data_IF_522421987648
#
_entry.id   IF_522421987648
#
_cell.length_a   1.000
_cell.length_b   1.000
_cell.length_c   1.000
_cell.angle_alpha   90.00
_cell.angle_beta   90.00
_cell.angle_gamma   90.00
#
_symmetry.space_group_name_H-M   'P 1'
#
loop_
_entity.id
_entity.type
_entity.pdbx_description
1 polymer ?
#
# COMPACT_ATOMS: atom_id res chain seq x y z
N UNK A 1 -7.91 28.33 -36.22
CA UNK A 1 -7.00 28.99 -35.69
C UNK A 1 -6.12 27.92 -34.99
N UNK A 2 -4.82 27.81 -36.01
CA UNK A 2 -3.27 27.20 -35.37
C UNK A 2 -2.62 27.63 -34.73
N UNK A 3 -2.16 27.18 -33.49
CA UNK A 3 -0.35 27.53 -32.63
C UNK A 3 0.24 26.47 -32.23
N UNK A 4 1.09 25.98 -33.17
CA UNK A 4 1.90 25.40 -32.89
C UNK A 4 3.55 26.03 -32.22
N UNK A 5 3.95 25.43 -31.12
CA UNK A 5 5.46 26.35 -30.82
C UNK A 5 5.87 24.66 -29.92
N UNK A 6 6.61 23.83 -30.36
CA UNK A 6 7.94 23.80 -30.79
C UNK A 6 9.00 23.79 -29.22
N UNK A 7 9.88 22.75 -29.09
CA UNK A 7 10.80 21.92 -28.85
C UNK A 7 11.50 23.14 -27.69
N UNK A 8 11.62 22.37 -26.89
CA UNK A 8 13.30 22.60 -26.13
C UNK A 8 13.85 21.22 -25.26
N UNK A 9 15.07 20.76 -25.48
CA UNK A 9 15.98 19.54 -24.38
C UNK A 9 15.98 20.04 -23.30
N UNK A 10 16.17 19.31 -22.78
CA UNK A 10 17.14 18.99 -21.43
C UNK A 10 17.85 17.74 -21.42
N UNK A 11 18.67 17.19 -21.84
CA UNK A 11 19.34 15.91 -21.44
C UNK A 11 20.06 16.11 -19.97
N UNK A 12 19.35 15.26 -18.87
CA UNK A 12 20.67 15.25 -17.91
C UNK A 12 20.91 13.72 -17.42
N UNK A 13 22.52 13.51 -17.75
CA UNK A 13 23.62 12.89 -17.13
C UNK A 13 22.90 11.80 -16.28
N UNK A 14 23.40 10.72 -16.86
CA UNK A 14 23.75 9.16 -15.77
C UNK A 14 24.52 10.11 -14.52
N UNK A 15 23.77 9.11 -13.42
CA UNK A 15 24.05 8.73 -11.89
C UNK A 15 23.45 7.21 -12.01
N UNK A 16 24.72 6.14 -12.34
CA UNK A 16 24.81 5.01 -12.20
C UNK A 16 25.44 4.78 -10.59
N UNK A 17 24.57 4.81 -9.43
CA UNK A 17 25.31 4.16 -8.20
C UNK A 17 24.95 2.80 -7.78
N UNK A 18 25.45 1.87 -8.67
CA UNK A 18 25.54 0.69 -8.30
C UNK A 18 26.49 0.40 -6.46
N UNK A 19 25.28 -0.09 -5.61
CA UNK A 19 26.10 -0.46 -4.38
C UNK A 19 26.23 -1.92 -4.59
N UNK A 20 27.63 -2.13 -4.06
CA UNK A 20 27.65 -3.67 -3.77
C UNK A 20 27.05 -4.01 -2.60
N UNK A 21 26.19 -5.37 -2.77
CA UNK A 21 25.58 -5.29 -1.38
C UNK A 21 26.88 -7.12 -0.74
N UNK A 22 27.37 -6.59 0.17
CA UNK A 22 28.21 -7.19 0.83
C UNK A 22 27.38 -8.64 1.39
N UNK A 23 28.17 -9.88 0.85
CA UNK A 23 27.94 -11.15 1.35
C UNK A 23 28.95 -11.41 2.59
N UNK A 24 27.88 -11.62 3.60
CA UNK A 24 28.66 -12.16 5.09
C UNK A 24 28.35 -13.17 5.22
N UNK A 25 29.31 -14.46 4.72
CA UNK A 25 29.25 -15.54 5.43
C UNK A 25 30.18 -15.65 6.56
N UNK A 26 29.85 -16.34 7.20
CA UNK A 26 30.44 -16.46 8.55
C UNK A 26 29.70 -18.13 9.05
N UNK A 27 30.65 -19.44 8.17
CA UNK A 27 30.62 -20.48 9.02
C UNK A 27 31.35 -20.12 10.05
N UNK A 28 31.23 -20.82 11.82
CA UNK A 28 32.23 -21.28 12.59
C UNK A 28 31.03 -21.09 13.99
N UNK A 29 30.79 -22.76 14.03
CA UNK A 29 31.54 -24.04 14.27
C UNK A 29 31.70 -23.97 16.28
N UNK A 30 31.17 -24.90 16.59
CA UNK A 30 31.67 -25.48 17.94
C UNK A 30 30.99 -27.13 17.83
N UNK A 31 31.37 -27.74 17.64
CA UNK A 31 31.46 -28.91 18.09
C UNK A 31 32.13 -28.89 19.70
N UNK A 32 30.85 -29.31 21.05
CA UNK A 32 31.62 -30.00 21.96
C UNK A 32 30.90 -31.14 22.58
N UNK A 33 31.70 -32.13 22.63
CA UNK A 33 31.58 -33.19 23.23
C UNK A 33 30.95 -33.12 24.46
N UNK A 34 29.84 -34.02 25.00
CA UNK A 34 28.80 -34.47 26.12
C UNK A 34 30.29 -35.53 27.01
N UNK A 35 30.29 -35.12 28.78
CA UNK A 35 30.32 -36.42 28.89
C UNK A 35 28.79 -37.26 29.45
N UNK A 36 28.88 -38.27 30.02
CA UNK A 36 28.12 -39.05 30.00
C UNK A 36 28.08 -39.45 31.89
N UNK A 37 26.59 -39.07 32.01
CA UNK A 37 26.44 -39.22 33.59
C UNK A 37 24.38 -39.71 33.23
N UNK A 38 24.80 -40.77 33.73
CA UNK A 38 23.21 -41.80 34.28
C UNK A 38 21.76 -41.13 34.60
N UNK A 39 20.95 -41.22 34.34
CA UNK A 39 19.79 -40.04 35.59
C UNK A 39 18.22 -40.21 34.87
N UNK A 40 17.80 -41.32 34.45
CA UNK A 40 16.47 -41.25 35.01
C UNK A 40 15.68 -40.22 33.84
N UNK A 41 15.27 -41.31 32.56
CA UNK A 41 14.45 -40.76 31.75
C UNK A 41 12.55 -40.52 32.41
N UNK A 42 12.76 -39.30 32.45
CA UNK A 42 10.87 -38.90 32.71
C UNK A 42 10.66 -38.48 31.44
N UNK A 43 9.78 -39.55 30.26
CA UNK A 43 9.78 -38.79 29.08
C UNK A 43 8.37 -37.96 29.44
N UNK A 44 8.21 -36.53 29.44
CA UNK A 44 7.33 -35.35 29.53
C UNK A 44 7.62 -34.99 27.77
N UNK A 45 6.93 -35.87 26.97
CA UNK A 45 6.19 -35.66 25.54
C UNK A 45 5.19 -34.48 26.30
N UNK A 46 6.78 -33.24 25.96
CA UNK A 46 5.99 -31.69 25.66
C UNK A 46 5.40 -31.34 24.42
N UNK A 47 3.86 -31.69 24.39
CA UNK A 47 2.80 -31.55 23.20
C UNK A 47 3.64 -30.17 22.84
N UNK A 48 4.49 -29.48 21.81
CA UNK A 48 4.56 -28.01 21.21
C UNK A 48 3.22 -27.82 20.61
N UNK A 49 2.65 -27.13 21.32
CA UNK A 49 1.23 -26.65 21.85
C UNK A 49 1.52 -25.64 20.02
N UNK A 50 1.44 -25.76 19.24
CA UNK A 50 1.61 -25.13 17.86
C UNK A 50 0.39 -24.00 18.00
N UNK A 51 1.01 -22.97 18.65
CA UNK A 51 -0.26 -21.64 18.81
C UNK A 51 -0.55 -21.10 17.36
N UNK A 52 -1.57 -21.02 16.71
CA UNK A 52 -1.75 -20.74 15.43
C UNK A 52 -1.39 -19.28 15.48
N UNK A 53 -0.54 -18.73 15.11
CA UNK A 53 0.39 -17.52 15.02
C UNK A 53 -1.30 -16.71 14.49
N UNK A 54 -1.66 -15.78 15.44
CA UNK A 54 -2.49 -15.06 14.97
C UNK A 54 -2.11 -13.79 14.31
N UNK A 55 -1.46 -13.81 12.93
CA UNK A 55 -1.01 -12.56 12.15
C UNK A 55 -2.60 -11.34 12.65
N UNK A 56 -1.76 -10.90 13.59
CA UNK A 56 -2.81 -9.63 14.09
C UNK A 56 -3.08 -8.90 12.67
N UNK A 57 -3.73 -8.57 12.29
CA UNK A 57 -3.70 -7.21 10.88
C UNK A 57 -3.91 -6.39 11.74
N UNK A 58 -2.59 -5.42 11.51
CA UNK A 58 -3.10 -3.85 11.88
C UNK A 58 -3.81 -3.53 12.18
N UNK A 59 -5.08 -2.91 12.72
CA UNK A 59 -6.49 -2.19 12.22
C UNK A 59 -6.17 -0.62 12.13
N UNK A 60 -6.74 -0.56 10.74
CA UNK A 60 -6.48 0.85 10.00
C UNK A 60 -7.55 1.71 10.66
N UNK A 61 -6.31 2.95 11.55
CA UNK A 61 -7.21 3.80 12.13
C UNK A 61 -8.78 4.33 11.56
N UNK A 62 -9.85 4.55 12.09
CA UNK A 62 -10.65 4.81 11.58
C UNK A 62 -10.75 5.97 10.90
N UNK A 63 -11.16 6.78 9.51
CA UNK A 63 -10.61 7.41 9.02
C UNK A 63 -9.79 7.59 8.09
N UNK A 64 -8.84 6.64 8.35
CA UNK A 64 -8.23 6.09 7.60
C UNK A 64 -8.58 5.48 6.49
N UNK A 65 -7.87 5.45 5.36
CA UNK A 65 -8.03 4.36 3.58
C UNK A 65 -6.44 4.30 3.20
N UNK A 66 -6.63 3.08 2.37
CA UNK A 66 -5.07 2.45 2.11
C UNK A 66 -5.86 2.72 0.70
N UNK A 67 -5.27 3.68 -0.34
CA UNK A 67 -5.09 3.69 -2.11
C UNK A 67 -3.83 2.94 -2.23
N UNK A 68 -4.41 1.64 -3.32
CA UNK A 68 -3.25 1.17 -4.20
C UNK A 68 -3.74 1.19 -5.89
N UNK A 69 -2.50 1.48 -6.33
CA UNK A 69 -2.65 1.53 -7.51
C UNK A 69 -1.91 0.21 -8.29
N UNK A 70 -2.15 -0.58 -8.78
CA UNK A 70 -2.25 -1.25 -9.32
C UNK A 70 -1.96 -1.68 -10.64
N UNK A 71 -2.43 -0.45 -11.58
CA UNK A 71 -2.83 -0.18 -12.58
C UNK A 71 -1.19 0.38 -13.33
N UNK A 72 -1.12 -0.54 -14.64
CA UNK A 72 0.44 0.14 -15.40
C UNK A 72 0.26 1.72 -16.14
N UNK A 73 0.18 2.32 -14.90
CA UNK A 73 -0.32 4.23 -15.45
C UNK A 73 0.00 4.30 -14.09
N UNK A 74 0.44 5.66 -13.88
CA UNK A 74 0.75 6.42 -12.94
C UNK A 74 -0.44 7.94 -12.78
N UNK A 75 -0.86 7.35 -11.13
CA UNK A 75 -2.20 7.83 -11.21
C UNK A 75 -2.10 9.68 -10.88
N UNK A 76 -2.29 10.22 -11.90
CA UNK A 76 -2.10 11.88 -11.45
C UNK A 76 -2.72 12.59 -10.15
N UNK A 77 -3.90 12.04 -10.22
CA UNK A 77 -5.42 12.77 -9.47
C UNK A 77 -6.28 11.70 -8.74
N UNK A 78 -6.17 11.61 -7.56
CA UNK A 78 -7.20 10.57 -6.96
C UNK A 78 -8.75 11.75 -5.90
N UNK A 79 -9.55 11.60 -6.41
CA UNK A 79 -10.56 12.25 -5.61
C UNK A 79 -12.13 12.05 -5.26
N UNK A 80 -12.01 11.90 -3.79
CA UNK A 80 -13.19 11.47 -3.47
C UNK A 80 -14.51 12.63 -3.33
N UNK A 81 -15.75 12.25 -3.45
CA UNK A 81 -16.92 13.17 -3.29
C UNK A 81 -18.17 12.26 -2.43
N UNK A 82 -18.03 12.77 -1.28
CA UNK A 82 -19.26 12.60 -0.56
C UNK A 82 -20.72 12.61 -0.76
N UNK A 83 -21.14 11.26 -0.82
CA UNK A 83 -22.60 11.37 -1.18
C UNK A 83 -23.69 11.67 -0.26
N UNK A 84 -24.45 13.27 -0.27
CA UNK A 84 -25.20 13.50 1.16
C UNK A 84 -26.52 13.05 0.89
N UNK A 85 -27.12 12.73 1.82
CA UNK A 85 -28.84 11.80 1.79
C UNK A 85 -29.35 12.99 1.15
N UNK A 86 -29.13 14.65 1.48
CA UNK A 86 -30.06 15.65 1.52
C UNK A 86 -29.88 16.09 -0.40
N UNK A 87 -29.44 15.53 -1.24
CA UNK A 87 -29.24 16.67 -2.25
C UNK A 87 -28.47 17.27 -2.90
N UNK A 88 -27.51 18.20 -1.65
CA UNK A 88 -26.82 19.13 -1.56
C UNK A 88 -25.30 18.52 -2.77
N UNK A 89 -25.33 19.21 -3.41
CA UNK A 89 -23.63 18.60 -4.09
C UNK A 89 -22.41 19.04 -2.94
N UNK A 90 -21.60 18.10 -3.06
CA UNK A 90 -20.93 17.78 -2.16
C UNK A 90 -19.51 18.34 -2.68
N UNK A 91 -18.66 19.16 -2.17
CA UNK A 91 -16.84 19.50 -2.72
C UNK A 91 -16.20 18.35 -3.11
N UNK A 92 -16.02 17.81 -4.66
CA UNK A 92 -14.64 16.75 -4.57
C UNK A 92 -13.59 17.21 -3.51
N UNK A 93 -12.90 16.30 -3.11
CA UNK A 93 -11.18 16.37 -2.54
C UNK A 93 -10.47 15.37 -3.03
N UNK A 94 -9.46 16.10 -3.13
CA UNK A 94 -8.38 15.05 -3.79
C UNK A 94 -7.47 14.44 -2.37
N UNK A 95 -7.58 13.02 -2.55
CA UNK A 95 -6.97 12.14 -1.27
C UNK A 95 -5.43 11.59 -1.51
N UNK A 96 -5.52 11.44 -3.12
CA UNK A 96 -3.91 11.11 -3.70
C UNK A 96 -3.81 12.00 -4.80
N UNK A 97 -2.61 11.58 -5.01
CA UNK A 97 -1.66 12.13 -6.28
C UNK A 97 -0.05 11.65 -6.42
N UNK A 98 0.30 11.36 -7.74
CA UNK A 98 1.58 11.10 -8.17
C UNK A 98 1.65 9.86 -7.55
N UNK A 99 0.84 8.85 -7.74
CA UNK A 99 0.78 7.61 -7.04
C UNK A 99 1.37 6.37 -8.41
N UNK A 100 2.95 6.23 -8.32
CA UNK A 100 3.19 5.36 -9.77
C UNK A 100 2.36 3.99 -9.10
N UNK A 101 2.87 3.15 -10.74
CA UNK A 101 2.29 1.82 -10.33
C UNK A 101 2.86 0.94 -9.27
N UNK A 102 2.22 0.02 -8.78
CA UNK A 102 1.98 -1.13 -7.36
C UNK A 102 2.75 -0.09 -6.23
N UNK A 103 2.34 1.03 -6.21
CA UNK A 103 2.46 1.47 -5.25
C UNK A 103 1.24 1.75 -4.23
N UNK A 104 1.67 2.24 -2.90
CA UNK A 104 0.22 2.57 -1.52
C UNK A 104 0.10 4.06 -1.12
N UNK A 105 -0.88 4.56 -1.05
CA UNK A 105 -0.75 6.17 -0.16
C UNK A 105 -1.65 5.77 1.25
N UNK A 106 -1.45 6.23 1.50
CA UNK A 106 -2.42 6.40 3.00
C UNK A 106 -3.35 8.11 3.00
N UNK A 107 -4.51 7.86 3.01
CA UNK A 107 -4.59 8.75 2.99
C UNK A 107 -6.49 8.74 4.07
N UNK A 108 -6.58 10.24 4.88
CA UNK A 108 -7.35 10.85 5.83
C UNK A 108 -8.91 10.84 4.73
N UNK A 109 -10.30 9.87 5.45
CA UNK A 109 -11.38 10.60 5.15
C UNK A 109 -11.79 11.73 5.41
N UNK A 110 -12.74 12.53 5.55
CA UNK A 110 -13.47 13.79 5.79
C UNK A 110 -14.02 12.94 6.76
N UNK A 111 -14.51 13.50 8.44
CA UNK A 111 -14.97 12.92 9.63
C UNK A 111 -16.69 13.29 9.53
N UNK A 112 -16.65 14.60 8.66
CA UNK A 112 -17.64 14.98 8.68
C UNK A 112 -18.87 14.24 7.53
N UNK A 113 -18.71 13.59 6.75
CA UNK A 113 -18.85 13.27 5.01
C UNK A 113 -19.86 12.07 5.23
N UNK A 114 -19.95 11.34 6.02
CA UNK A 114 -20.25 9.98 6.27
C UNK A 114 -19.62 9.08 5.58
N UNK A 115 -19.82 7.92 4.94
CA UNK A 115 -19.13 6.26 4.49
C UNK A 115 -19.29 6.31 2.82
N UNK A 116 -19.97 7.02 2.27
CA UNK A 116 -20.48 6.74 0.83
C UNK A 116 -19.37 7.97 -0.10
N UNK A 117 -19.13 7.24 -0.71
CA UNK A 117 -18.37 8.49 -1.89
C UNK A 117 -18.33 7.75 -3.32
N UNK A 118 -18.14 8.76 -4.04
CA UNK A 118 -18.20 9.04 -5.54
C UNK A 118 -16.56 9.16 -5.55
N UNK A 119 -16.04 8.27 -6.28
CA UNK A 119 -14.48 8.65 -6.27
C UNK A 119 -14.13 8.50 -8.20
N UNK A 120 -12.98 9.26 -8.36
CA UNK A 120 -12.42 9.88 -9.81
C UNK A 120 -11.22 9.97 -9.53
N UNK A 121 -10.70 8.82 -10.44
CA UNK A 121 -9.18 9.15 -10.68
C UNK A 121 -8.75 9.47 -12.23
N UNK A 122 -7.77 9.66 -12.05
CA UNK A 122 -7.09 10.31 -13.78
C UNK A 122 -5.68 9.71 -13.53
N UNK A 123 -5.25 8.94 -14.89
CA UNK A 123 -4.18 8.67 -14.79
C UNK A 123 -3.32 9.57 -16.59
N UNK A 124 -1.69 9.18 -16.45
CA UNK A 124 -1.02 9.92 -17.35
C UNK A 124 -1.03 9.27 -18.35
N UNK A 125 -1.69 8.02 -19.14
CA UNK A 125 -2.31 7.42 -20.10
C UNK A 125 -3.74 8.12 -20.69
N UNK A 126 -4.09 9.70 -20.14
CA UNK A 126 -5.48 10.02 -20.11
C UNK A 126 -6.15 9.13 -20.11
N UNK A 127 -6.79 8.38 -19.34
CA UNK A 127 -7.77 7.47 -19.15
C UNK A 127 -8.31 7.99 -17.22
N UNK A 128 -9.47 7.42 -16.98
CA UNK A 128 -10.61 7.98 -16.13
C UNK A 128 -11.21 6.57 -15.26
N UNK A 129 -10.73 6.74 -14.39
CA UNK A 129 -11.51 5.69 -13.12
C UNK A 129 -12.88 6.55 -12.71
N UNK A 130 -14.28 5.94 -12.82
CA UNK A 130 -15.20 6.46 -11.84
C UNK A 130 -16.00 5.37 -10.91
N UNK A 131 -15.76 5.66 -9.80
CA UNK A 131 -16.42 4.24 -9.13
C UNK A 131 -17.93 4.89 -7.96
N UNK A 132 -19.18 4.94 -8.31
CA UNK A 132 -19.88 5.10 -7.79
C UNK A 132 -20.17 4.79 -6.32
N UNK A 133 -20.52 5.39 -5.84
CA UNK A 133 -21.24 4.40 -4.38
C UNK A 133 -20.60 4.11 -3.06
N UNK A 134 -19.01 4.17 -3.27
CA UNK A 134 -18.07 2.86 -2.21
C UNK A 134 -18.64 3.50 -1.09
N UNK A 135 -18.15 2.22 -0.18
CA UNK A 135 -18.37 2.36 1.01
C UNK A 135 -17.05 2.65 1.41
N UNK A 136 -16.19 3.40 2.07
CA UNK A 136 -14.80 3.44 2.49
C UNK A 136 -14.82 3.35 4.04
N UNK A 137 -15.45 3.74 4.65
CA UNK A 137 -15.69 3.40 6.41
C UNK A 137 -15.75 1.73 6.33
N UNK A 138 -15.82 1.04 5.80
CA UNK A 138 -16.25 -0.63 5.17
C UNK A 138 -15.12 -1.17 5.19
N UNK A 139 -14.92 -0.66 3.72
CA UNK A 139 -13.47 -1.67 2.86
C UNK A 139 -12.40 -0.88 3.09
N UNK A 140 -11.95 0.25 3.85
CA UNK A 140 -10.45 0.84 4.07
C UNK A 140 -9.47 0.61 3.22
N UNK A 141 -10.03 0.70 2.16
CA UNK A 141 -9.41 0.87 0.86
C UNK A 141 -9.69 0.72 -0.29
N UNK A 142 -9.18 1.75 -1.45
CA UNK A 142 -8.89 1.65 -2.34
C UNK A 142 -8.05 0.85 -3.52
N UNK A 143 -8.40 0.00 -4.21
CA UNK A 143 -7.78 -0.80 -5.64
C UNK A 143 -7.89 -0.45 -7.12
N UNK A 144 -7.07 0.50 -7.40
CA UNK A 144 -7.06 0.95 -8.98
C UNK A 144 -6.16 -0.32 -9.57
N UNK A 145 -7.43 -0.80 -10.33
CA UNK A 145 -6.87 -1.97 -11.17
C UNK A 145 -7.70 -1.83 -12.83
N UNK A 146 -7.31 -1.96 -13.58
CA UNK A 146 -7.75 -2.23 -14.97
C UNK A 146 -9.30 -3.18 -14.90
#
# INVERSE_FOLDING_TARGET
MLKRSALACAAFVCGLAVLPLAAQSLAMGRSASSPATDGRSVATAQLAIQQPIRIVMPAVPVGRIVVQNRRRATLLDLSITPLKKTGGRAKPRVIAHDLATDQKAVASLPKEQGCHFAIRGHFDDATKVTIARRNLCRDGAITLAD
#
